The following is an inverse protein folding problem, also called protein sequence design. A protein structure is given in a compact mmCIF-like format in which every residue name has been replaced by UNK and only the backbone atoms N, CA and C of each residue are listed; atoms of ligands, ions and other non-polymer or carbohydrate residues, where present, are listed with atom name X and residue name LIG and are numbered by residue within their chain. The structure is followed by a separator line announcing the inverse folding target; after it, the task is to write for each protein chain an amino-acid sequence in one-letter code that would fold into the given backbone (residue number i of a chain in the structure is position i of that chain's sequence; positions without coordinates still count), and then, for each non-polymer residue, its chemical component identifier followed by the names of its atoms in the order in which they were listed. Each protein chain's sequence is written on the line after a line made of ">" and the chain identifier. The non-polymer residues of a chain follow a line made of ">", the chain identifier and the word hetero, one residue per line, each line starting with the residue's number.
data_IF_161652774447
#
_entry.id   IF_161652774447
#
_cell.length_a   1.000
_cell.length_b   1.000
_cell.length_c   1.000
_cell.angle_alpha   90.00
_cell.angle_beta   90.00
_cell.angle_gamma   90.00
#
_symmetry.space_group_name_H-M   'P 1'
#
loop_
_entity.id
_entity.type
_entity.pdbx_description
1 polymer ?
#
# COMPACT_ATOMS: atom_id res chain seq x y z
N UNK A 1 13.30 26.40 2.12
CA UNK A 1 13.94 24.98 2.59
C UNK A 1 12.33 24.20 2.61
N UNK A 2 12.36 23.92 1.86
CA UNK A 2 10.90 22.63 2.01
C UNK A 2 11.16 21.34 2.51
N UNK A 3 10.69 21.26 3.67
CA UNK A 3 10.46 20.58 4.73
C UNK A 3 9.32 19.40 4.31
N UNK A 4 9.35 18.34 3.58
CA UNK A 4 8.86 17.34 2.84
C UNK A 4 9.20 16.23 4.04
N UNK A 5 7.75 16.17 5.02
CA UNK A 5 7.35 14.77 5.38
C UNK A 5 8.23 13.52 4.82
N UNK A 6 8.69 12.99 5.79
CA UNK A 6 9.34 11.77 5.16
C UNK A 6 9.78 10.75 6.65
N UNK A 7 9.23 9.71 6.40
CA UNK A 7 9.84 8.55 7.08
C UNK A 7 10.39 6.70 6.56
N UNK A 8 11.47 5.98 7.07
CA UNK A 8 11.09 4.53 6.51
C UNK A 8 11.12 3.61 7.89
N UNK A 9 11.08 2.87 7.66
CA UNK A 9 10.84 2.17 8.40
C UNK A 9 11.40 0.52 8.14
N UNK A 10 12.19 -0.04 8.66
CA UNK A 10 12.31 -1.39 8.28
C UNK A 10 12.18 -2.41 9.32
N UNK A 11 11.68 -3.64 9.65
CA UNK A 11 11.33 -4.63 10.08
C UNK A 11 11.55 -6.25 9.88
N UNK A 12 11.30 -6.77 10.94
CA UNK A 12 11.03 -8.60 9.99
C UNK A 12 9.62 -8.64 10.36
N UNK A 13 9.07 -9.17 9.34
CA UNK A 13 7.98 -9.33 9.01
C UNK A 13 7.05 -10.13 10.13
N UNK A 14 6.11 -8.97 10.76
CA UNK A 14 5.36 -9.83 11.94
C UNK A 14 3.81 -8.98 12.05
N UNK A 15 2.81 -9.55 11.79
CA UNK A 15 2.04 -9.02 11.70
C UNK A 15 1.28 -8.22 12.82
N UNK A 16 1.70 -8.76 13.93
CA UNK A 16 1.37 -7.75 15.12
C UNK A 16 1.89 -5.96 15.08
N UNK A 17 2.86 -6.19 14.16
CA UNK A 17 3.65 -5.13 14.01
C UNK A 17 2.64 -4.00 13.14
N UNK A 18 1.52 -4.56 12.37
CA UNK A 18 0.78 -4.08 11.31
C UNK A 18 -0.19 -2.84 12.25
N UNK A 19 -0.79 -3.17 13.36
CA UNK A 19 -1.62 -2.51 13.74
C UNK A 19 -0.73 -1.35 14.70
N UNK A 20 0.19 -1.46 14.89
CA UNK A 20 1.06 -0.18 15.83
C UNK A 20 2.09 0.55 15.04
N UNK A 21 2.27 0.15 13.81
CA UNK A 21 2.38 0.86 12.63
C UNK A 21 1.29 1.51 11.38
N UNK A 22 0.19 1.09 11.80
CA UNK A 22 -0.92 1.81 10.86
C UNK A 22 -1.35 3.05 12.16
N UNK A 23 -1.66 2.90 13.44
CA UNK A 23 -1.76 3.43 14.59
C UNK A 23 -0.74 4.95 14.15
N UNK A 24 0.52 4.86 14.18
CA UNK A 24 1.31 5.82 14.28
C UNK A 24 1.82 6.49 12.31
N UNK A 25 0.90 5.50 11.56
CA UNK A 25 0.49 6.48 10.11
C UNK A 25 -0.67 7.14 10.32
N UNK A 26 -1.64 6.83 10.49
CA UNK A 26 -2.59 6.95 10.94
C UNK A 26 -2.55 8.58 11.43
N UNK A 27 -1.76 8.59 12.76
CA UNK A 27 -1.88 9.95 13.33
C UNK A 27 -0.34 11.08 12.39
N UNK A 28 0.46 10.61 11.96
CA UNK A 28 1.28 10.91 10.92
C UNK A 28 0.27 11.98 9.74
N UNK A 29 0.01 10.84 9.31
CA UNK A 29 -1.05 11.71 8.07
C UNK A 29 -2.05 12.48 8.84
N UNK A 30 -2.38 12.71 10.06
CA UNK A 30 -3.84 13.79 10.13
C UNK A 30 -2.83 14.65 10.91
N UNK A 31 -1.72 14.46 11.49
CA UNK A 31 -1.04 15.92 11.51
C UNK A 31 -0.50 17.02 9.94
N UNK A 32 -0.36 15.77 9.34
CA UNK A 32 0.66 17.07 8.14
C UNK A 32 -0.16 16.98 7.29
N UNK A 33 -1.26 16.08 7.13
CA UNK A 33 -2.28 16.59 5.77
C UNK A 33 -3.31 18.25 5.77
N UNK A 34 -3.45 18.85 4.88
CA UNK A 34 -4.94 19.59 5.68
C UNK A 34 -5.82 18.92 5.09
N UNK A 35 -6.17 18.11 4.50
CA UNK A 35 -7.32 17.30 4.03
C UNK A 35 -7.74 15.85 4.91
N UNK A 36 -8.04 15.97 5.77
CA UNK A 36 -8.86 14.66 6.89
C UNK A 36 -9.01 13.72 5.92
N UNK A 37 -10.05 14.22 4.89
CA UNK A 37 -10.40 12.73 3.72
C UNK A 37 -9.31 11.96 3.06
N UNK A 38 -8.32 13.04 2.85
CA UNK A 38 -7.48 12.39 2.07
C UNK A 38 -6.43 11.24 3.38
N UNK A 39 -6.30 12.00 4.26
CA UNK A 39 -5.54 11.63 5.39
C UNK A 39 -6.00 10.09 5.69
N UNK A 40 -7.58 9.89 5.70
CA UNK A 40 -7.77 8.47 5.57
C UNK A 40 -7.94 7.57 5.21
N UNK A 41 -7.97 7.37 3.47
CA UNK A 41 -7.31 7.34 2.44
C UNK A 41 -6.38 6.86 2.73
N UNK A 42 -5.29 7.72 2.83
CA UNK A 42 -3.93 7.26 3.09
C UNK A 42 -3.65 6.14 3.84
N UNK A 43 -4.66 6.56 5.14
CA UNK A 43 -4.34 5.52 6.70
C UNK A 43 -4.40 4.22 5.56
N UNK A 44 -5.64 4.06 5.53
CA UNK A 44 -6.43 2.78 4.63
C UNK A 44 -5.46 2.13 3.88
N UNK A 45 -4.82 2.57 2.44
CA UNK A 45 -3.86 2.62 1.69
C UNK A 45 -2.48 1.95 2.53
N UNK A 46 -1.98 2.97 3.38
CA UNK A 46 -0.52 2.01 4.41
C UNK A 46 -1.38 1.09 5.11
N UNK A 47 -2.09 0.67 5.79
CA UNK A 47 -2.29 -0.29 6.33
C UNK A 47 -2.58 -1.60 5.13
N UNK A 48 -3.62 -1.56 4.15
CA UNK A 48 -3.45 -2.94 3.58
C UNK A 48 -2.17 -2.87 2.74
N UNK A 49 -1.01 -2.08 2.28
CA UNK A 49 -0.12 -2.15 1.74
C UNK A 49 0.79 -2.93 2.49
N UNK A 50 0.88 -2.13 3.66
CA UNK A 50 2.14 -3.25 4.84
C UNK A 50 1.22 -4.59 5.22
N UNK A 51 0.37 -4.85 5.80
CA UNK A 51 -0.43 -6.15 5.59
C UNK A 51 0.45 -7.31 4.32
N UNK A 52 -0.19 -6.81 3.18
CA UNK A 52 0.46 -7.06 1.95
C UNK A 52 2.25 -7.82 1.89
N UNK A 53 2.71 -6.47 2.31
CA UNK A 53 3.65 -6.63 2.14
C UNK A 53 4.55 -8.06 3.62
N UNK A 54 3.51 -8.34 4.50
CA UNK A 54 3.96 -8.67 5.64
C UNK A 54 3.37 -10.32 5.26
N UNK A 55 2.55 -10.53 4.57
CA UNK A 55 1.39 -11.45 4.43
C UNK A 55 2.00 -12.24 3.50
N UNK A 56 3.12 -11.49 2.24
CA UNK A 56 3.68 -12.31 0.99
C UNK A 56 4.86 -12.16 1.37
N UNK A 57 5.64 -11.89 2.44
CA UNK A 57 7.02 -12.12 2.70
C UNK A 57 7.78 -13.26 2.96
N UNK A 58 8.70 -13.64 2.56
CA UNK A 58 9.11 -15.17 2.82
C UNK A 58 9.95 -15.19 4.22
N UNK A 59 10.92 -14.43 3.89
CA UNK A 59 12.07 -14.02 4.78
C UNK A 59 13.27 -13.28 4.77
N UNK A 60 14.10 -12.36 5.79
CA UNK A 60 14.52 -10.89 5.72
C UNK A 60 13.34 -9.92 6.27
N UNK A 61 14.21 -8.59 5.72
CA UNK A 61 13.22 -7.66 5.85
C UNK A 61 12.05 -7.14 5.69
N UNK A 62 11.13 -6.49 5.90
CA UNK A 62 10.01 -6.12 5.04
C UNK A 62 10.57 -4.48 5.55
N UNK A 63 10.20 -3.72 4.58
CA UNK A 63 10.00 -2.16 4.75
C UNK A 63 8.71 -1.24 4.09
N UNK A 64 9.14 -0.41 4.77
CA UNK A 64 7.96 0.79 4.27
C UNK A 64 8.69 2.46 4.29
N UNK A 65 8.47 3.03 2.98
CA UNK A 65 9.21 4.64 3.29
C UNK A 65 7.43 5.25 2.64
N UNK A 66 7.69 6.61 3.61
CA UNK A 66 6.46 7.42 2.99
C UNK A 66 7.56 8.65 2.88
N UNK A 67 6.88 9.32 1.27
CA UNK A 67 7.66 10.27 0.85
C UNK A 67 6.64 11.52 0.51
N UNK A 68 7.15 12.38 0.11
CA UNK A 68 6.38 13.62 -0.83
C UNK A 68 7.29 14.22 -1.85
N UNK A 69 7.13 13.89 -2.74
CA UNK A 69 7.91 14.36 -4.05
C UNK A 69 6.65 15.71 -4.59
N UNK A 70 7.11 16.93 -4.25
CA UNK A 70 6.34 17.91 -4.86
C UNK A 70 4.89 17.98 -4.41
N UNK A 71 3.74 17.65 -4.96
CA UNK A 71 2.67 17.85 -4.38
C UNK A 71 1.86 15.91 -4.70
N UNK A 72 2.74 14.98 -4.41
CA UNK A 72 2.74 13.62 -4.40
C UNK A 72 2.73 13.22 -3.52
N UNK A 73 2.28 12.01 -2.71
CA UNK A 73 2.61 11.52 -1.70
C UNK A 73 3.09 10.01 -2.14
N UNK A 74 4.18 9.56 -1.83
CA UNK A 74 4.20 8.12 -2.29
C UNK A 74 4.77 7.50 -1.05
N UNK A 75 3.79 6.18 -1.43
CA UNK A 75 4.38 5.03 -0.48
C UNK A 75 4.85 3.43 -1.12
N UNK A 76 5.84 3.85 -0.64
CA UNK A 76 6.94 2.48 -0.67
C UNK A 76 6.79 0.82 0.06
N UNK A 77 6.86 -0.18 -0.12
CA UNK A 77 6.90 -1.70 0.40
C UNK A 77 7.38 -2.38 -0.29
N UNK A 78 8.76 -2.81 0.60
CA UNK A 78 9.56 -3.88 0.33
C UNK A 78 9.45 -4.76 0.71
N UNK A 79 9.71 -6.18 0.21
CA UNK A 79 9.69 -7.61 0.60
C UNK A 79 10.04 -8.61 0.02
N UNK A 80 10.89 -9.91 0.68
CA UNK A 80 11.05 -10.77 -0.49
C UNK A 80 10.18 -11.83 -0.32
N UNK A 81 10.01 -12.56 -1.17
CA UNK A 81 9.08 -13.46 -1.88
C UNK A 81 9.11 -14.27 -2.42
N UNK A 82 8.48 -15.70 -2.62
CA UNK A 82 9.08 -17.08 -3.01
C UNK A 82 8.66 -16.57 -4.65
N UNK A 83 8.95 -17.53 -5.70
CA UNK A 83 8.45 -17.52 -7.07
C UNK A 83 7.35 -17.81 -7.58
N UNK A 84 6.45 -18.29 -6.62
CA UNK A 84 5.30 -18.85 -6.74
C UNK A 84 3.74 -17.68 -6.21
N UNK A 85 4.62 -17.01 -4.91
CA UNK A 85 3.95 -15.96 -4.97
C UNK A 85 3.96 -14.48 -4.87
N UNK A 86 4.89 -14.49 -5.70
CA UNK A 86 5.45 -13.45 -6.79
C UNK A 86 4.58 -13.45 -8.60
N UNK A 87 4.50 -14.79 -8.87
CA UNK A 87 3.55 -14.95 -9.63
C UNK A 87 2.13 -14.44 -9.75
N UNK A 88 1.36 -14.90 -8.68
CA UNK A 88 0.58 -14.67 -7.82
C UNK A 88 -0.02 -12.92 -7.67
N UNK A 89 1.16 -12.44 -7.23
CA UNK A 89 0.96 -10.74 -6.71
C UNK A 89 1.23 -10.27 -8.03
N UNK A 90 1.88 -10.12 -8.84
CA UNK A 90 2.26 -9.66 -10.19
C UNK A 90 1.27 -9.65 -11.06
N UNK A 91 0.07 -11.19 -11.47
CA UNK A 91 -1.51 -11.04 -12.01
C UNK A 91 -2.49 -10.60 -11.30
N UNK A 92 -2.11 -10.25 -9.89
CA UNK A 92 -3.53 -9.60 -9.55
C UNK A 92 -2.85 -8.12 -9.56
N UNK A 93 -1.98 -7.65 -9.07
CA UNK A 93 -1.84 -6.48 -9.91
C UNK A 93 -1.62 -5.61 -11.24
N UNK A 94 -0.73 -6.80 -11.79
CA UNK A 94 -1.68 -6.20 -13.68
C UNK A 94 -2.94 -6.05 -13.70
N UNK A 95 -3.93 -7.30 -12.84
CA UNK A 95 -5.19 -6.82 -13.22
C UNK A 95 -5.80 -5.45 -12.97
N UNK A 96 -5.42 -5.39 -11.62
CA UNK A 96 -5.54 -4.22 -10.75
C UNK A 96 -5.52 -2.95 -11.45
N UNK A 97 -4.56 -2.99 -12.07
CA UNK A 97 -3.80 -1.75 -13.02
C UNK A 97 -4.45 -1.70 -14.50
N UNK A 98 -4.65 -3.32 -15.11
CA UNK A 98 -5.44 -2.86 -16.22
C UNK A 98 -7.27 -2.40 -15.79
N UNK A 99 -7.61 -2.79 -14.98
CA UNK A 99 -9.36 -2.16 -14.73
C UNK A 99 -9.61 -0.68 -15.21
N UNK A 100 -10.52 -0.80 -16.34
CA UNK A 100 -10.92 0.45 -16.70
C UNK A 100 -11.99 0.82 -15.33
N UNK A 101 -12.82 0.42 -14.67
CA UNK A 101 -12.78 0.91 -13.75
C UNK A 101 -12.84 -0.26 -12.28
N UNK A 102 -11.88 0.52 -11.30
CA UNK A 102 -11.57 -0.39 -9.93
C UNK A 102 -12.50 -0.14 -8.90
N UNK A 103 -13.71 0.61 -9.11
CA UNK A 103 -14.46 0.12 -8.12
C UNK A 103 -15.19 -1.59 -8.34
N UNK A 104 -15.47 -1.69 -9.55
CA UNK A 104 -16.32 -2.82 -10.37
C UNK A 104 -15.18 -3.86 -10.10
N UNK A 105 -14.16 -3.70 -10.36
CA UNK A 105 -12.96 -4.74 -10.75
C UNK A 105 -13.05 -5.11 -8.96
N UNK A 106 -12.59 -4.27 -7.65
CA UNK A 106 -13.19 -4.60 -6.62
C UNK A 106 -14.55 -5.33 -6.39
N UNK A 107 -15.45 -5.18 -6.53
CA UNK A 107 -16.88 -6.34 -6.25
C UNK A 107 -16.20 -6.99 -6.83
N UNK A 108 -16.11 -7.38 -8.16
CA UNK A 108 -15.64 -8.70 -9.06
C UNK A 108 -14.93 -9.31 -7.91
N UNK A 109 -13.58 -9.35 -7.48
CA UNK A 109 -12.88 -9.56 -6.84
C UNK A 109 -13.16 -10.48 -5.18
N UNK A 110 -14.47 -9.48 -4.68
CA UNK A 110 -14.95 -9.56 -3.00
C UNK A 110 -16.03 -10.47 -3.32
N UNK A 111 -17.03 -11.11 -4.34
CA UNK A 111 -17.90 -11.97 -4.90
C UNK A 111 -16.70 -13.34 -5.23
N UNK A 112 -15.74 -13.12 -5.39
CA UNK A 112 -14.84 -14.14 -5.82
C UNK A 112 -14.24 -14.68 -4.90
N UNK A 113 -13.70 -13.79 -3.67
CA UNK A 113 -13.18 -14.56 -2.90
C UNK A 113 -14.04 -14.77 -1.54
N UNK A 114 -14.97 -14.76 -1.99
CA UNK A 114 -16.56 -15.15 -0.89
C UNK A 114 -15.96 -17.40 -0.73
N UNK A 115 -15.83 -17.23 -2.23
CA UNK A 115 -15.74 -18.67 -2.28
C UNK A 115 -13.67 -19.00 -2.36
N UNK A 116 -12.98 -18.33 -1.93
CA UNK A 116 -11.27 -18.86 -1.55
C UNK A 116 -11.29 -18.55 -0.16
N UNK A 117 -10.61 -18.98 0.19
CA UNK A 117 -10.15 -19.45 1.46
C UNK A 117 -8.79 -18.93 1.96
N UNK A 118 -8.29 -18.12 1.14
CA UNK A 118 -7.21 -17.26 1.35
C UNK A 118 -7.20 -16.04 1.71
N UNK A 119 -8.52 -15.15 0.96
CA UNK A 119 -8.31 -14.22 0.98
C UNK A 119 -7.71 -12.49 0.79
N UNK A 120 -6.62 -13.05 0.21
CA UNK A 120 -5.39 -12.03 -0.38
C UNK A 120 -5.99 -11.70 -1.56
N UNK A 121 -5.59 -10.25 -1.73
CA UNK A 121 -5.58 -9.33 -3.12
C UNK A 121 -6.79 -8.53 -3.07
N UNK A 122 -7.91 -8.68 -1.96
CA UNK A 122 -8.99 -7.30 -1.41
C UNK A 122 -8.25 -6.05 -1.06
N UNK A 123 -7.21 -6.66 -0.18
CA UNK A 123 -6.39 -5.03 0.01
C UNK A 123 -5.69 -3.97 -1.02
N UNK A 124 -5.26 -4.71 -1.71
CA UNK A 124 -4.51 -4.09 -3.00
C UNK A 124 -5.20 -3.30 -3.83
N UNK A 125 -6.70 -4.27 -4.04
CA UNK A 125 -7.85 -3.99 -5.22
C UNK A 125 -8.58 -2.39 -4.36
N UNK A 126 -8.44 -2.50 -2.57
CA UNK A 126 -9.05 -1.56 -2.12
C UNK A 126 -8.30 -0.16 -2.10
N UNK A 127 -6.55 -0.23 -2.34
CA UNK A 127 -5.88 0.99 -2.80
C UNK A 127 -6.24 1.52 -3.47
N UNK A 128 -6.42 0.65 -4.66
CA UNK A 128 -6.85 0.95 -5.75
C UNK A 128 -8.10 2.45 -6.12
N UNK A 129 -9.20 1.47 -5.54
CA UNK A 129 -10.77 1.87 -5.38
C UNK A 129 -11.02 2.64 -4.38
N UNK A 130 -10.57 2.51 -3.29
CA UNK A 130 -11.17 2.94 -1.95
C UNK A 130 -10.26 4.12 -1.68
N UNK A 131 -8.60 3.83 -1.66
CA UNK A 131 -8.33 5.38 -1.43
C UNK A 131 -7.74 6.16 -2.59
N UNK A 132 -8.39 5.13 -3.69
CA UNK A 132 -8.09 6.23 -5.37
C UNK A 132 -6.77 6.56 -5.47
N UNK A 133 -5.55 5.52 -5.12
CA UNK A 133 -4.31 5.87 -5.45
C UNK A 133 -3.89 5.37 -6.79
N UNK A 134 -2.56 5.57 -7.79
CA UNK A 134 -2.16 4.98 -9.00
C UNK A 134 -1.51 3.67 -7.68
N UNK A 135 -0.60 2.48 -8.67
CA UNK A 135 -0.21 1.49 -8.26
C UNK A 135 0.76 0.87 -9.01
N UNK A 136 1.80 0.39 -8.61
CA UNK A 136 2.84 0.25 -9.32
C UNK A 136 4.12 -0.79 -8.73
N UNK A 137 4.86 -1.80 -9.49
CA UNK A 137 5.50 -2.34 -8.91
C UNK A 137 6.66 -2.98 -9.45
N UNK A 138 7.72 -3.25 -8.92
CA UNK A 138 8.99 -3.26 -9.70
C UNK A 138 9.25 -4.58 -8.54
N UNK A 139 10.07 -5.17 -9.50
CA UNK A 139 11.01 -6.62 -8.92
C UNK A 139 12.12 -6.29 -9.38
N UNK A 140 13.06 -6.90 -8.54
CA UNK A 140 14.86 -6.91 -9.01
C UNK A 140 15.42 -8.16 -7.23
N UNK A 141 15.66 -9.01 -8.15
CA UNK A 141 16.16 -10.28 -7.56
C UNK A 141 14.33 -10.68 -7.24
N UNK A 142 14.41 -11.63 -5.89
CA UNK A 142 13.45 -11.56 -5.64
C UNK A 142 12.71 -10.66 -4.56
N UNK A 143 13.03 -9.74 -4.49
CA UNK A 143 12.40 -8.83 -3.64
C UNK A 143 11.15 -7.89 -4.51
N UNK A 144 10.20 -7.99 -3.67
CA UNK A 144 9.18 -7.08 -4.81
C UNK A 144 8.97 -5.78 -4.00
N UNK A 145 8.65 -4.80 -4.64
CA UNK A 145 8.84 -3.41 -4.64
C UNK A 145 7.39 -3.04 -4.92
N UNK A 146 6.35 -2.44 -4.36
CA UNK A 146 5.18 -1.87 -4.41
C UNK A 146 4.87 -0.49 -4.26
N UNK A 147 4.58 0.34 -4.76
CA UNK A 147 4.33 2.01 -5.07
C UNK A 147 3.07 2.37 -5.19
N UNK A 148 2.50 2.93 -4.50
CA UNK A 148 1.30 3.61 -4.47
C UNK A 148 1.41 5.14 -3.78
N UNK A 149 0.67 5.85 -5.13
CA UNK A 149 1.33 7.36 -5.19
C UNK A 149 -0.58 8.09 -5.28
N UNK A 150 -0.49 9.00 -4.72
CA UNK A 150 -1.96 10.13 -4.28
C UNK A 150 -1.30 11.58 -4.41
N UNK A 151 -2.01 12.43 -5.29
CA UNK A 151 -2.02 13.42 -5.13
C UNK A 151 -2.27 14.56 -3.73
N UNK A 152 -1.60 14.98 -3.23
CA UNK A 152 -1.63 15.85 -2.12
C UNK A 152 -2.74 16.53 -2.45
N UNK A 153 -3.89 17.01 -2.21
CA UNK A 153 -5.06 17.71 -1.88
C UNK A 153 -5.12 18.63 -0.65
N UNK A 154 -5.41 20.22 -1.20
CA UNK A 154 -5.08 20.70 -0.29
C UNK A 154 -3.91 21.06 0.94
N UNK A 155 -2.86 20.72 0.17
CA UNK A 155 -1.59 21.17 1.23
C UNK A 155 -1.21 20.04 2.43
N UNK A 156 0.29 20.61 2.74
CA UNK A 156 0.63 19.91 4.09
C UNK A 156 0.39 21.33 5.25
N UNK A 157 0.64 20.71 6.59
CA UNK A 157 0.28 21.56 7.50
C UNK A 157 1.50 22.03 7.33
N UNK A 158 1.82 23.36 8.15
CA UNK A 158 3.00 23.74 8.47
C UNK A 158 4.19 23.14 9.30
#
# INVERSE_FOLDING_TARGET
>A
MDRTPYFHLVFRPNIKLVSTVRRFTNEFYRRVLVDQGLAERLALATHELLENAVAYSSDGETSMRIEVEGDVLVIRTWNRTTPERLAAVKKLIDGIIAASDPEQFYQDLLATAAKRTDGSGLGLARVRSEAEMGLEYEVENDQLCIRATSKIVGGLNP
#
